data_IF_800170784506
#
_entry.id   IF_800170784506
#
_cell.length_a   1.000
_cell.length_b   1.000
_cell.length_c   1.000
_cell.angle_alpha   90.00
_cell.angle_beta   90.00
_cell.angle_gamma   90.00
#
_symmetry.space_group_name_H-M   'P 1'
#
loop_
_entity.id
_entity.type
_entity.pdbx_description
1 polymer ?
#
# COMPACT_ATOMS: atom_id res chain seq x y z
N UNK A 1 59.74 -33.83 59.86
CA UNK A 1 59.89 -34.94 61.24
C UNK A 1 58.31 -34.92 61.03
N UNK A 2 58.58 -36.33 60.92
CA UNK A 2 57.89 -36.90 62.30
C UNK A 2 56.50 -36.94 62.52
N UNK A 3 55.87 -38.53 62.45
CA UNK A 3 55.83 -39.61 62.68
C UNK A 3 54.16 -40.19 62.98
N UNK A 4 53.86 -40.80 62.22
CA UNK A 4 53.71 -42.55 62.37
C UNK A 4 52.80 -42.78 63.59
N UNK A 5 51.87 -43.60 64.01
CA UNK A 5 52.15 -45.10 63.43
C UNK A 5 50.50 -45.68 64.43
N UNK A 6 50.32 -46.95 63.64
CA UNK A 6 50.26 -48.14 64.26
C UNK A 6 48.57 -48.15 64.99
N UNK A 7 48.12 -49.31 64.90
CA UNK A 7 47.92 -50.21 64.28
C UNK A 7 46.64 -51.22 65.48
N UNK A 8 45.68 -51.76 64.05
CA UNK A 8 46.06 -53.60 63.97
C UNK A 8 44.89 -54.13 65.25
N UNK A 9 44.39 -55.30 64.75
CA UNK A 9 44.04 -56.68 65.54
C UNK A 9 42.64 -56.53 66.16
N UNK A 10 41.51 -57.34 66.12
CA UNK A 10 41.36 -58.79 65.43
C UNK A 10 40.05 -59.36 65.66
N UNK A 11 39.26 -59.99 64.53
CA UNK A 11 38.61 -61.36 65.04
C UNK A 11 37.80 -61.17 66.04
N UNK A 12 36.71 -62.00 65.53
CA UNK A 12 35.87 -63.63 65.91
C UNK A 12 34.72 -63.75 65.52
N UNK A 13 34.86 -64.65 64.54
CA UNK A 13 33.48 -65.60 64.03
C UNK A 13 32.30 -66.14 64.93
N UNK A 14 30.59 -65.92 64.28
CA UNK A 14 29.69 -66.55 64.37
C UNK A 14 28.37 -66.54 63.84
N UNK A 15 28.56 -67.86 62.66
CA UNK A 15 27.23 -67.81 62.11
C UNK A 15 26.33 -68.77 63.43
N UNK A 16 24.93 -68.64 63.06
CA UNK A 16 24.18 -69.43 61.98
C UNK A 16 22.94 -68.87 61.25
N UNK A 17 22.68 -69.20 60.30
CA UNK A 17 21.28 -69.99 59.44
C UNK A 17 20.23 -69.26 60.14
N UNK A 18 19.23 -68.71 59.67
CA UNK A 18 18.30 -68.53 59.76
C UNK A 18 16.91 -68.07 58.47
N UNK A 19 16.30 -69.00 57.89
CA UNK A 19 15.75 -68.94 56.52
C UNK A 19 14.88 -67.74 56.26
N UNK A 20 14.60 -67.04 54.77
CA UNK A 20 13.25 -67.30 54.43
C UNK A 20 12.36 -65.50 54.20
N UNK A 21 12.20 -65.02 53.27
CA UNK A 21 11.03 -64.98 52.30
C UNK A 21 11.25 -63.85 51.76
N UNK A 22 11.02 -64.15 50.38
CA UNK A 22 10.71 -63.61 49.35
C UNK A 22 9.97 -61.89 49.63
N UNK A 23 10.22 -60.69 49.09
CA UNK A 23 9.66 -59.56 48.43
C UNK A 23 10.75 -58.78 47.49
N UNK A 24 10.45 -59.76 46.18
CA UNK A 24 11.48 -58.78 45.29
C UNK A 24 10.30 -57.16 44.43
N UNK A 25 10.49 -56.22 45.12
CA UNK A 25 10.12 -55.12 44.28
C UNK A 25 10.57 -54.64 43.21
N UNK A 26 10.42 -54.44 42.49
CA UNK A 26 10.71 -53.93 40.96
C UNK A 26 10.51 -52.40 41.30
N UNK A 27 11.52 -52.12 41.48
CA UNK A 27 11.47 -50.87 40.96
C UNK A 27 11.42 -50.24 39.71
N UNK A 28 10.51 -50.30 38.52
CA UNK A 28 10.44 -50.08 37.09
C UNK A 28 10.99 -48.26 37.35
N UNK A 29 12.10 -47.89 37.35
CA UNK A 29 12.88 -46.34 37.22
C UNK A 29 12.14 -46.46 35.44
N UNK A 30 10.68 -46.01 35.70
CA UNK A 30 10.59 -45.30 34.06
C UNK A 30 11.24 -43.73 33.29
N UNK A 31 12.34 -44.38 33.10
CA UNK A 31 13.12 -43.62 31.78
C UNK A 31 12.28 -42.86 30.91
N UNK A 32 11.87 -41.69 31.73
CA UNK A 32 11.04 -40.68 30.45
C UNK A 32 11.97 -40.24 29.65
N UNK A 33 11.73 -40.95 28.73
CA UNK A 33 12.67 -40.71 27.16
C UNK A 33 12.10 -39.17 26.80
N UNK A 34 12.49 -38.08 27.52
CA UNK A 34 12.09 -36.66 26.33
C UNK A 34 13.13 -37.42 25.38
N UNK A 35 12.10 -37.32 24.75
CA UNK A 35 13.00 -37.60 23.18
C UNK A 35 13.20 -35.93 22.31
N UNK A 36 13.80 -35.98 21.70
CA UNK A 36 14.74 -34.78 21.32
C UNK A 36 13.32 -33.16 20.49
N UNK A 37 12.65 -32.49 21.54
CA UNK A 37 11.90 -31.92 21.20
C UNK A 37 12.68 -31.19 19.65
N UNK A 38 11.73 -31.59 18.32
CA UNK A 38 12.21 -30.97 17.60
C UNK A 38 12.82 -29.69 17.81
N UNK A 39 14.46 -29.06 17.49
CA UNK A 39 14.78 -27.61 17.56
C UNK A 39 14.18 -26.87 16.25
N UNK A 40 12.61 -26.19 16.67
CA UNK A 40 11.98 -25.34 15.65
C UNK A 40 13.27 -24.51 15.53
N UNK A 41 14.50 -24.60 14.02
CA UNK A 41 14.83 -23.46 13.64
C UNK A 41 14.81 -22.31 13.52
N UNK A 42 14.92 -21.62 14.37
CA UNK A 42 14.84 -20.03 14.66
C UNK A 42 14.55 -19.45 13.42
N UNK A 43 13.65 -18.74 13.16
CA UNK A 43 13.69 -18.09 11.97
C UNK A 43 14.61 -16.84 11.81
N UNK A 44 15.67 -17.18 10.60
CA UNK A 44 16.02 -15.90 10.11
C UNK A 44 15.91 -14.67 10.35
N UNK A 45 16.24 -13.81 10.93
CA UNK A 45 15.49 -12.16 10.89
C UNK A 45 15.42 -11.71 9.35
N UNK A 46 14.34 -11.28 8.90
CA UNK A 46 14.07 -10.67 8.01
C UNK A 46 14.19 -9.09 7.82
N UNK A 47 15.02 -8.21 7.30
CA UNK A 47 15.31 -6.55 7.14
C UNK A 47 14.58 -5.86 6.47
N UNK A 48 13.24 -5.04 6.26
CA UNK A 48 12.36 -4.72 5.24
C UNK A 48 13.02 -3.33 4.71
N UNK A 49 13.41 -2.86 3.72
CA UNK A 49 13.37 -1.77 3.33
C UNK A 49 12.36 -1.09 2.92
N UNK A 50 11.07 0.37 3.22
CA UNK A 50 9.84 -0.08 2.86
C UNK A 50 10.06 1.94 2.33
N UNK A 51 10.09 1.96 0.83
CA UNK A 51 10.02 2.84 0.28
C UNK A 51 8.96 3.52 0.19
N UNK A 52 8.86 5.07 0.51
CA UNK A 52 7.76 6.18 0.14
C UNK A 52 8.41 7.24 -0.20
N UNK A 53 7.90 8.00 -1.39
CA UNK A 53 8.06 9.09 -1.88
C UNK A 53 7.20 10.20 -1.20
N UNK A 54 6.29 9.95 -0.32
CA UNK A 54 5.51 11.11 0.40
C UNK A 54 6.89 11.27 1.72
N UNK A 55 6.24 12.84 2.11
CA UNK A 55 7.23 13.32 3.04
C UNK A 55 6.45 12.33 4.46
N UNK A 56 7.49 13.25 5.43
CA UNK A 56 7.29 12.03 7.22
C UNK A 56 5.64 12.76 7.59
N UNK A 57 5.40 14.36 6.79
CA UNK A 57 4.02 14.18 7.31
C UNK A 57 2.62 13.91 7.22
N UNK A 58 2.90 13.58 5.64
CA UNK A 58 1.63 12.65 5.13
C UNK A 58 0.89 11.56 6.05
N UNK A 59 -0.21 11.26 6.03
CA UNK A 59 -0.63 11.01 6.61
C UNK A 59 -0.52 9.17 6.57
N UNK A 60 0.10 8.87 5.37
CA UNK A 60 0.51 7.81 4.99
C UNK A 60 1.92 6.57 5.65
N UNK A 61 2.65 8.24 6.02
CA UNK A 61 3.93 7.57 6.57
C UNK A 61 4.09 7.26 8.27
N UNK A 62 3.14 7.74 9.03
CA UNK A 62 2.95 6.70 10.22
C UNK A 62 2.01 5.93 10.23
N UNK A 63 1.11 5.92 9.32
CA UNK A 63 -0.13 5.03 8.91
C UNK A 63 0.81 3.29 8.63
N UNK A 64 1.59 3.61 6.89
CA UNK A 64 2.93 2.25 6.86
C UNK A 64 3.92 1.87 8.30
N UNK A 65 4.47 3.12 9.53
CA UNK A 65 5.28 2.65 10.24
C UNK A 65 4.06 1.56 11.16
N UNK A 66 2.86 2.13 11.58
CA UNK A 66 2.11 0.98 12.24
C UNK A 66 1.88 -0.21 11.33
N UNK A 67 1.80 -0.04 10.51
CA UNK A 67 1.32 -1.68 10.03
C UNK A 67 2.87 -2.56 9.94
N UNK A 68 4.01 -1.86 10.04
CA UNK A 68 5.20 -2.60 10.25
C UNK A 68 5.39 -2.65 11.71
N UNK A 69 5.04 -1.95 11.96
CA UNK A 69 5.37 -2.11 13.63
C UNK A 69 4.38 -3.58 14.02
N UNK A 70 3.19 -3.59 13.64
CA UNK A 70 2.29 -4.66 14.11
C UNK A 70 2.77 -5.83 13.12
N UNK A 71 3.42 -6.03 11.70
CA UNK A 71 4.15 -7.13 11.08
C UNK A 71 5.68 -7.45 12.61
N UNK A 72 6.14 -6.30 13.14
CA UNK A 72 7.40 -7.03 14.13
C UNK A 72 6.95 -7.86 14.85
N UNK A 73 5.72 -6.92 15.40
CA UNK A 73 5.26 -7.53 16.50
C UNK A 73 4.31 -9.06 16.56
N UNK A 74 3.85 -9.11 14.82
CA UNK A 74 3.05 -10.39 14.68
C UNK A 74 4.02 -11.79 14.04
N UNK A 75 5.06 -11.25 13.92
CA UNK A 75 6.73 -11.95 13.56
C UNK A 75 7.10 -12.41 14.57
N UNK A 76 7.39 -11.89 16.18
CA UNK A 76 7.80 -11.83 17.11
C UNK A 76 8.91 -11.72 17.37
N UNK A 77 8.95 -10.63 16.32
CA UNK A 77 10.95 -9.72 15.67
C UNK A 77 11.57 -10.37 14.71
N UNK A 78 10.75 -11.60 14.12
CA UNK A 78 11.69 -12.19 12.88
C UNK A 78 11.21 -11.61 11.62
N UNK A 79 10.87 -10.29 11.86
CA UNK A 79 10.52 -9.59 10.26
C UNK A 79 10.87 -8.39 10.87
N UNK A 80 11.43 -7.40 10.76
CA UNK A 80 12.34 -6.16 11.10
C UNK A 80 12.01 -4.94 10.27
N UNK A 81 11.32 -3.64 10.07
CA UNK A 81 11.34 -2.83 9.19
C UNK A 81 11.66 -1.62 9.20
N UNK A 82 12.00 -0.98 8.12
CA UNK A 82 12.65 0.36 8.11
C UNK A 82 11.87 1.32 7.36
N UNK A 83 10.93 2.35 7.45
CA UNK A 83 10.64 3.30 6.74
C UNK A 83 11.16 4.13 5.74
N UNK A 84 11.74 4.68 4.72
CA UNK A 84 12.16 5.89 4.00
C UNK A 84 11.44 6.52 3.04
N UNK A 85 10.86 7.84 4.25
CA UNK A 85 10.03 8.80 3.83
C UNK A 85 10.45 9.88 2.60
N UNK A 86 9.99 10.46 1.75
CA UNK A 86 10.47 11.55 0.97
C UNK A 86 11.28 11.07 -0.35
N UNK A 87 11.28 10.15 -1.00
CA UNK A 87 12.16 9.72 -1.84
C UNK A 87 13.83 9.10 -1.61
N UNK A 88 13.78 8.77 -0.57
CA UNK A 88 15.45 8.78 0.41
C UNK A 88 16.03 7.48 -0.77
N UNK A 89 15.10 6.37 -1.15
CA UNK A 89 15.54 4.41 -1.82
C UNK A 89 15.56 5.57 -3.25
N UNK A 90 14.10 6.22 -3.61
CA UNK A 90 14.81 6.41 -5.30
C UNK A 90 13.34 7.30 -5.66
N UNK A 91 12.58 7.73 -6.65
CA UNK A 91 11.79 8.65 -7.04
C UNK A 91 10.78 8.10 -7.31
N UNK A 92 10.00 8.64 -7.08
CA UNK A 92 8.58 8.56 -7.12
C UNK A 92 7.71 7.22 -8.78
N UNK A 93 8.82 7.74 -9.65
CA UNK A 93 8.05 7.10 -10.64
C UNK A 93 8.51 5.65 -10.80
N UNK A 94 10.05 5.97 -10.15
CA UNK A 94 10.47 4.18 -10.31
C UNK A 94 10.19 3.01 -9.00
N UNK A 95 9.20 3.20 -8.48
CA UNK A 95 9.00 1.98 -7.31
C UNK A 95 8.73 0.89 -7.19
N UNK A 96 7.69 1.18 -8.94
CA UNK A 96 7.88 -0.10 -8.93
C UNK A 96 9.13 -1.05 -9.82
N UNK A 97 9.88 -0.68 -10.28
CA UNK A 97 10.89 -0.57 -10.57
C UNK A 97 11.79 -1.54 -9.40
N UNK A 98 11.95 -0.73 -8.24
CA UNK A 98 12.67 -0.62 -7.49
C UNK A 98 12.23 -1.90 -6.27
N UNK A 99 10.46 -1.99 -6.02
CA UNK A 99 10.68 -3.64 -5.75
C UNK A 99 10.79 -5.06 -6.28
N UNK A 100 10.73 -4.63 -7.71
CA UNK A 100 11.18 -5.98 -8.37
C UNK A 100 12.71 -5.90 -8.55
N UNK A 101 13.73 -4.86 -8.53
CA UNK A 101 14.73 -5.09 -8.70
C UNK A 101 15.63 -4.68 -6.81
N UNK A 102 14.74 -4.80 -6.27
CA UNK A 102 15.05 -5.43 -4.39
C UNK A 102 15.83 -3.88 -4.14
N UNK A 103 15.88 -3.12 -4.75
CA UNK A 103 16.01 -1.64 -4.13
C UNK A 103 15.83 -1.60 -2.93
N UNK A 104 14.46 -1.48 -2.70
CA UNK A 104 13.51 -1.46 -1.50
C UNK A 104 12.96 -3.14 -1.69
N UNK A 105 12.29 -3.32 -0.36
CA UNK A 105 11.58 -4.72 0.07
C UNK A 105 10.09 -4.45 -0.49
N UNK A 106 9.43 -3.13 0.49
CA UNK A 106 8.19 -2.87 0.25
C UNK A 106 8.03 -1.38 -0.25
N UNK A 107 6.88 -1.31 -1.72
CA UNK A 107 7.51 -0.04 -2.24
C UNK A 107 5.85 0.98 -2.12
N UNK A 108 5.33 1.93 -1.88
CA UNK A 108 4.49 2.26 -2.57
C UNK A 108 4.24 2.69 -3.64
N UNK A 109 3.23 2.62 -4.46
CA UNK A 109 3.58 2.71 -6.00
C UNK A 109 2.17 3.43 -6.83
N UNK A 110 2.55 4.06 -7.50
CA UNK A 110 1.45 4.98 -8.40
C UNK A 110 1.60 4.47 -9.84
N UNK A 111 0.77 3.04 -10.38
CA UNK A 111 0.90 2.48 -10.95
C UNK A 111 0.47 3.55 -12.58
N UNK A 112 -0.06 4.52 -12.26
CA UNK A 112 -0.62 5.96 -13.35
C UNK A 112 0.86 6.73 -13.39
N UNK A 113 1.95 6.20 -12.99
CA UNK A 113 3.17 7.12 -13.02
C UNK A 113 3.94 6.21 -14.34
N UNK A 114 3.52 4.95 -14.90
CA UNK A 114 4.26 4.37 -15.53
C UNK A 114 2.93 4.32 -16.70
N UNK A 115 3.21 5.15 -17.59
CA UNK A 115 1.53 4.59 -18.95
C UNK A 115 2.19 3.84 -19.52
N UNK A 116 0.77 2.82 -19.57
CA UNK A 116 0.71 1.72 -20.44
C UNK A 116 0.70 0.30 -20.21
N UNK A 117 1.66 0.72 -18.96
CA UNK A 117 2.18 -0.77 -17.89
C UNK A 117 1.37 -1.34 -17.51
N UNK A 118 0.23 -1.03 -16.79
CA UNK A 118 -0.89 -1.15 -16.00
C UNK A 118 -2.09 -1.26 -16.40
N UNK A 119 -2.38 -1.65 -17.64
CA UNK A 119 -4.04 -1.38 -17.82
C UNK A 119 -4.83 -1.78 -17.26
N UNK A 120 -5.39 -2.67 -16.69
CA UNK A 120 -6.19 -3.71 -15.86
C UNK A 120 -6.51 -2.88 -14.98
N UNK A 121 -5.49 -2.13 -13.99
CA UNK A 121 -5.86 -1.23 -12.52
C UNK A 121 -5.98 -0.36 -12.87
N UNK A 122 -6.03 0.78 -14.13
CA UNK A 122 -6.32 2.12 -14.18
C UNK A 122 -7.36 1.62 -14.97
N UNK A 123 -8.53 0.96 -14.68
CA UNK A 123 -9.93 0.98 -14.95
C UNK A 123 -10.66 1.68 -13.66
N UNK A 124 -9.42 1.77 -11.89
CA UNK A 124 -9.90 2.22 -10.85
C UNK A 124 -9.50 3.66 -11.16
N UNK A 125 -8.92 4.28 -12.32
CA UNK A 125 -8.37 5.70 -12.36
C UNK A 125 -9.25 6.53 -13.61
N UNK A 126 -10.31 5.92 -13.97
CA UNK A 126 -11.23 6.12 -14.47
C UNK A 126 -12.10 7.57 -14.36
N UNK A 127 -12.33 8.49 -14.76
CA UNK A 127 -13.10 9.53 -13.98
C UNK A 127 -14.57 9.31 -13.17
N UNK A 128 -14.73 9.85 -12.44
CA UNK A 128 -15.97 9.70 -12.04
C UNK A 128 -16.46 8.46 -11.42
N UNK A 129 -15.49 7.05 -11.24
CA UNK A 129 -15.52 5.78 -10.94
C UNK A 129 -15.91 6.03 -9.00
N UNK A 130 -15.23 6.71 -8.68
CA UNK A 130 -15.43 6.17 -6.99
C UNK A 130 -15.71 7.49 -6.12
N UNK A 131 -17.00 7.13 -5.35
CA UNK A 131 -17.06 8.79 -4.71
C UNK A 131 -17.02 8.57 -3.21
N UNK A 132 -16.23 8.04 -2.57
CA UNK A 132 -15.68 7.42 -1.25
C UNK A 132 -14.82 7.11 -1.44
N UNK A 133 -13.75 7.15 -0.66
CA UNK A 133 -12.36 6.72 -0.88
C UNK A 133 -12.09 5.46 0.02
N UNK A 134 -12.81 5.68 1.39
CA UNK A 134 -12.98 4.15 2.49
C UNK A 134 -13.85 3.04 1.68
N UNK A 135 -14.83 3.13 1.18
CA UNK A 135 -15.27 2.23 0.74
C UNK A 135 -14.93 1.75 -0.95
N UNK A 136 -13.67 2.65 -1.47
CA UNK A 136 -13.08 2.74 -2.47
C UNK A 136 -12.20 1.92 -2.42
N UNK A 137 -11.43 2.12 -1.57
CA UNK A 137 -10.41 1.10 -0.97
C UNK A 137 -10.43 -0.34 -1.17
N UNK A 138 -11.97 -0.72 0.01
CA UNK A 138 -12.13 -1.83 0.11
C UNK A 138 -12.87 -2.61 -1.63
N UNK A 139 -13.56 -1.45 -2.01
CA UNK A 139 -13.48 -2.35 -3.82
C UNK A 139 -12.48 -2.40 -4.44
N UNK A 140 -11.64 -1.72 -4.37
CA UNK A 140 -10.53 -1.57 -5.31
C UNK A 140 -9.75 -2.93 -5.16
N UNK A 141 -9.21 -3.00 -3.81
CA UNK A 141 -8.66 -4.28 -3.43
C UNK A 141 -8.76 -5.30 -3.60
N UNK A 142 -10.40 -5.69 -3.37
CA UNK A 142 -10.91 -6.85 -3.18
C UNK A 142 -10.92 -7.30 -4.75
N UNK A 143 -11.35 -6.64 -5.77
CA UNK A 143 -11.45 -6.44 -7.22
C UNK A 143 -10.16 -6.46 -7.97
N UNK A 144 -8.76 -6.16 -7.53
CA UNK A 144 -7.74 -5.98 -7.61
C UNK A 144 -7.13 -6.92 -7.65
N UNK A 145 -7.10 -7.47 -6.41
CA UNK A 145 -6.50 -8.81 -6.13
C UNK A 145 -6.45 -10.08 -6.92
N UNK A 146 -7.72 -10.49 -7.79
CA UNK A 146 -7.86 -11.20 -8.75
C UNK A 146 -7.00 -11.31 -10.34
N UNK A 147 -6.56 -9.62 -10.59
CA UNK A 147 -5.50 -9.68 -11.49
C UNK A 147 -4.32 -8.95 -11.22
N UNK A 148 -3.60 -8.39 -10.04
CA UNK A 148 -2.58 -8.01 -9.74
C UNK A 148 -1.57 -9.49 -10.25
N UNK A 149 -1.44 -10.53 -9.44
CA UNK A 149 -0.89 -11.95 -10.04
C UNK A 149 -0.18 -11.55 -11.61
N UNK A 150 -1.34 -11.16 -12.10
CA UNK A 150 -0.86 -11.45 -13.59
C UNK A 150 -0.15 -10.44 -13.96
N UNK A 151 -0.98 -8.69 -13.52
CA UNK A 151 -0.66 -7.66 -14.24
C UNK A 151 0.55 -7.13 -13.55
N UNK A 152 0.97 -7.47 -12.08
CA UNK A 152 2.08 -7.26 -11.88
C UNK A 152 3.02 -7.71 -10.95
N UNK A 153 3.20 -9.44 -12.27
CA UNK A 153 3.92 -10.29 -11.79
C UNK A 153 5.52 -10.33 -11.32
N UNK A 154 6.38 -9.23 -11.46
CA UNK A 154 7.35 -9.28 -11.01
C UNK A 154 7.71 -8.77 -9.49
N UNK A 155 6.41 -8.54 -9.12
CA UNK A 155 6.78 -8.57 -7.35
C UNK A 155 5.42 -9.10 -6.55
N UNK A 156 5.49 -8.93 -5.49
CA UNK A 156 4.46 -9.86 -4.69
C UNK A 156 3.72 -8.88 -4.59
N UNK A 157 2.40 -8.46 -4.79
CA UNK A 157 0.90 -7.77 -4.17
C UNK A 157 0.64 -7.92 -3.16
N UNK A 158 0.87 -7.05 -2.30
CA UNK A 158 -0.08 -6.45 -1.05
C UNK A 158 -1.13 -6.50 -1.14
N UNK A 159 -1.60 -5.02 -1.37
CA UNK A 159 -2.98 -4.63 -1.53
C UNK A 159 -3.17 -3.04 -2.19
N UNK A 160 -4.02 -3.09 -2.50
CA UNK A 160 -4.49 -1.58 -3.19
C UNK A 160 -5.23 -0.61 -2.86
N UNK A 161 -4.95 0.25 -2.71
CA UNK A 161 -5.96 1.84 -1.90
C UNK A 161 -6.14 2.81 -2.99
N UNK A 162 -6.94 3.83 -2.36
CA UNK A 162 -7.33 4.84 -3.27
C UNK A 162 -6.97 6.00 -2.00
N UNK A 163 -6.84 7.39 -2.57
CA UNK A 163 -7.52 8.75 -1.72
C UNK A 163 -8.66 8.73 -2.11
N UNK A 164 -8.87 9.85 -1.23
CA UNK A 164 -10.63 10.32 -0.80
C UNK A 164 -10.74 11.16 -2.52
N UNK A 165 -11.76 10.96 -3.10
CA UNK A 165 -12.21 11.93 -4.43
C UNK A 165 -10.90 13.44 -4.73
N UNK A 166 -10.21 13.10 -5.77
CA UNK A 166 -9.62 14.58 -6.22
C UNK A 166 -10.28 15.56 -7.03
N UNK A 167 -9.55 16.41 -6.85
CA UNK A 167 -10.58 17.70 -7.66
C UNK A 167 -9.71 18.16 -8.86
N UNK A 168 -10.13 19.01 -9.65
CA UNK A 168 -8.91 20.33 -10.43
C UNK A 168 -9.00 21.09 -9.77
N UNK A 169 -7.68 21.76 -9.36
CA UNK A 169 -7.29 23.26 -9.22
C UNK A 169 -6.69 24.13 -10.07
N UNK A 170 -6.39 25.16 -9.87
CA UNK A 170 -5.42 26.07 -10.88
C UNK A 170 -5.72 27.67 -10.35
N UNK A 171 -4.85 28.01 -11.33
CA UNK A 171 -4.91 29.76 -11.38
C UNK A 171 -6.08 30.30 -12.01
N UNK A 172 -6.52 29.46 -12.81
CA UNK A 172 -7.71 29.37 -13.59
C UNK A 172 -8.83 28.94 -13.66
N UNK A 173 -10.67 29.53 -13.39
CA UNK A 173 -11.36 28.99 -12.74
C UNK A 173 -11.93 28.29 -14.52
N UNK A 174 -12.20 26.43 -14.13
CA UNK A 174 -12.46 25.77 -15.28
C UNK A 174 -13.86 25.29 -14.93
N UNK A 175 -14.95 25.49 -15.78
CA UNK A 175 -16.02 25.19 -15.21
C UNK A 175 -16.68 23.98 -16.32
N UNK A 176 -15.94 24.17 -17.86
CA UNK A 176 -16.83 23.29 -18.95
C UNK A 176 -15.48 23.03 -19.28
N UNK A 177 -15.63 21.37 -20.08
CA UNK A 177 -14.11 20.39 -20.44
C UNK A 177 -13.55 21.48 -21.59
N UNK A 178 -14.11 22.40 -22.04
CA UNK A 178 -13.46 23.58 -23.46
C UNK A 178 -12.76 24.17 -22.51
N UNK A 179 -12.47 24.44 -21.45
CA UNK A 179 -11.65 25.16 -20.48
C UNK A 179 -10.58 24.89 -20.44
N UNK A 180 -10.33 23.38 -20.30
CA UNK A 180 -8.55 23.13 -20.38
C UNK A 180 -8.17 23.27 -21.43
N UNK A 181 -8.89 23.53 -22.63
CA UNK A 181 -8.01 23.99 -23.86
C UNK A 181 -6.63 24.96 -23.77
N UNK A 182 -5.43 24.46 -24.22
CA UNK A 182 -4.60 25.51 -24.55
C UNK A 182 -4.31 25.80 -22.76
N UNK A 183 -4.49 24.75 -21.65
CA UNK A 183 -3.84 24.83 -20.52
C UNK A 183 -3.32 24.10 -20.59
N UNK A 184 -1.88 24.05 -19.70
CA UNK A 184 -0.99 23.58 -18.92
C UNK A 184 -1.42 22.66 -17.71
N UNK A 185 -1.68 21.41 -17.46
CA UNK A 185 -2.13 20.58 -16.51
C UNK A 185 -1.18 19.58 -16.02
N UNK A 186 -0.60 19.73 -14.46
CA UNK A 186 -0.31 18.32 -14.28
C UNK A 186 -1.09 17.40 -13.88
N UNK A 187 -1.39 16.13 -14.34
CA UNK A 187 -2.14 15.57 -14.06
C UNK A 187 -1.63 14.73 -12.88
N UNK A 188 -2.33 14.00 -12.01
CA UNK A 188 -2.44 13.04 -11.24
C UNK A 188 -1.43 11.61 -11.37
N UNK A 189 -2.09 11.09 -12.47
CA UNK A 189 -1.78 10.14 -13.07
C UNK A 189 -1.91 9.54 -15.13
N UNK A 190 -1.72 8.91 -15.30
CA UNK A 190 -1.69 8.40 -16.88
C UNK A 190 -2.90 8.75 -17.66
N UNK A 191 -4.29 8.03 -16.62
CA UNK A 191 -5.62 8.09 -17.06
C UNK A 191 -6.18 9.99 -17.48
N UNK A 192 -5.75 10.53 -16.19
CA UNK A 192 -6.31 11.79 -16.28
C UNK A 192 -5.37 13.17 -17.29
N UNK A 193 -3.72 12.34 -17.48
CA UNK A 193 -2.83 13.18 -19.11
C UNK A 193 -3.54 12.88 -19.86
N UNK A 194 -4.11 11.55 -20.08
CA UNK A 194 -5.25 11.61 -21.55
C UNK A 194 -6.53 12.09 -21.74
N UNK A 195 -7.03 12.33 -20.16
CA UNK A 195 -8.30 13.18 -20.04
C UNK A 195 -7.93 14.80 -20.67
N UNK A 196 -6.81 15.22 -20.18
CA UNK A 196 -6.15 16.47 -20.15
C UNK A 196 -5.91 16.47 -21.86
N UNK A 197 -5.33 15.77 -22.38
CA UNK A 197 -5.11 15.82 -24.44
C UNK A 197 -6.24 15.63 -25.03
N UNK A 198 -7.32 15.11 -24.76
CA UNK A 198 -8.66 14.78 -24.87
C UNK A 198 -9.25 16.20 -24.98
N UNK A 199 -9.18 16.55 -23.73
CA UNK A 199 -10.02 18.27 -23.84
C UNK A 199 -9.12 19.31 -24.16
N UNK A 200 -8.03 18.75 -25.39
CA UNK A 200 -6.72 19.57 -25.58
C UNK A 200 -6.30 20.75 -24.99
N UNK A 201 -6.07 20.14 -23.44
CA UNK A 201 -4.74 20.39 -22.31
C UNK A 201 -3.31 20.10 -22.93
N UNK A 202 -2.44 20.38 -22.21
CA UNK A 202 -1.18 19.89 -22.25
C UNK A 202 -0.88 19.34 -21.50
N UNK A 203 -0.07 18.40 -20.85
CA UNK A 203 0.27 17.63 -20.20
C UNK A 203 1.69 18.21 -19.52
N UNK A 204 2.08 18.35 -18.18
CA UNK A 204 2.64 18.39 -17.68
C UNK A 204 3.78 17.25 -16.71
N UNK A 205 4.08 16.74 -16.84
CA UNK A 205 4.42 15.18 -16.05
C UNK A 205 5.38 15.68 -15.14
N UNK A 206 4.93 15.58 -13.75
CA UNK A 206 5.72 16.25 -12.70
C UNK A 206 4.99 14.93 -11.53
N UNK A 207 6.17 14.11 -10.87
CA UNK A 207 5.44 13.90 -9.35
C UNK A 207 4.89 14.44 -8.25
N UNK A 208 4.03 14.05 -7.70
CA UNK A 208 3.37 14.77 -6.52
C UNK A 208 4.32 15.56 -5.54
N UNK A 209 5.43 15.56 -5.09
CA UNK A 209 6.73 15.90 -4.64
C UNK A 209 7.23 17.48 -5.29
N UNK A 210 7.24 16.90 -7.04
CA UNK A 210 7.66 18.00 -7.66
C UNK A 210 6.77 19.14 -8.15
N UNK A 211 5.05 18.88 -7.78
CA UNK A 211 3.92 19.71 -8.23
C UNK A 211 3.78 20.87 -7.96
N UNK A 212 4.31 20.91 -6.85
CA UNK A 212 4.27 22.44 -6.28
C UNK A 212 5.45 23.51 -7.30
N UNK A 213 6.73 22.85 -7.80
CA UNK A 213 7.80 23.63 -8.13
C UNK A 213 7.30 23.80 -9.61
N UNK A 214 6.24 23.13 -10.40
CA UNK A 214 6.20 23.13 -11.51
C UNK A 214 5.18 24.47 -11.67
N UNK A 215 4.09 24.16 -10.66
CA UNK A 215 3.20 25.07 -10.69
C UNK A 215 3.79 26.74 -10.45
N UNK A 216 4.69 26.98 -9.53
CA UNK A 216 5.31 27.91 -9.13
C UNK A 216 6.33 28.69 -10.21
N UNK A 217 6.75 27.76 -11.11
CA UNK A 217 7.41 28.53 -11.78
C UNK A 217 6.71 28.72 -13.22
N UNK A 218 5.51 27.74 -13.32
CA UNK A 218 4.45 28.16 -14.72
C UNK A 218 4.66 27.77 -15.61
N UNK A 219 5.58 26.06 -15.45
CA UNK A 219 5.69 24.92 -16.28
C UNK A 219 4.21 24.89 -16.55
N UNK A 220 3.32 24.34 -15.20
CA UNK A 220 1.92 24.32 -15.01
C UNK A 220 0.79 25.39 -14.89
N UNK A 221 -0.20 25.47 -15.04
CA UNK A 221 -1.42 26.22 -14.68
C UNK A 221 -2.16 25.66 -13.78
N UNK A 222 -2.74 24.14 -14.28
CA UNK A 222 -3.72 23.72 -13.78
C UNK A 222 -2.91 22.56 -12.84
N UNK A 223 -3.78 22.21 -11.79
CA UNK A 223 -3.33 20.34 -11.05
C UNK A 223 -4.54 19.41 -10.98
N UNK A 224 -4.68 18.27 -11.20
CA UNK A 224 -5.37 17.63 -10.58
C UNK A 224 -4.87 16.74 -9.26
N UNK A 225 -5.55 16.83 -8.16
CA UNK A 225 -4.86 16.96 -6.70
C UNK A 225 -5.30 16.58 -5.66
N UNK A 226 -5.32 15.61 -4.68
CA UNK A 226 -6.24 15.77 -3.35
C UNK A 226 -6.36 16.79 -2.55
N UNK A 227 -7.62 16.91 -1.66
CA UNK A 227 -7.79 18.26 -1.52
C UNK A 227 -6.93 18.63 0.03
N UNK A 228 -6.70 17.71 0.72
CA UNK A 228 -5.78 17.74 2.00
C UNK A 228 -4.44 17.96 1.58
N UNK A 229 -3.52 17.00 0.89
CA UNK A 229 -2.46 16.92 0.22
C UNK A 229 -1.99 18.15 -0.69
N UNK A 230 -3.01 19.57 -1.15
CA UNK A 230 -2.70 20.67 -1.66
C UNK A 230 -2.15 21.32 -0.28
N UNK A 231 -2.74 21.49 0.73
CA UNK A 231 -1.94 22.20 1.85
C UNK A 231 -0.78 21.51 2.41
N UNK A 232 -0.89 20.20 2.59
CA UNK A 232 0.69 19.56 2.62
C UNK A 232 1.82 19.89 1.77
N UNK A 233 1.33 19.94 0.41
CA UNK A 233 2.50 20.42 -0.54
C UNK A 233 2.65 21.81 -0.75
N UNK A 234 1.95 22.31 0.25
CA UNK A 234 2.12 24.19 -0.24
C UNK A 234 1.47 24.24 -1.75
N UNK A 235 0.49 24.03 -2.39
CA UNK A 235 -0.26 24.24 -3.44
C UNK A 235 -0.86 25.10 -3.59
N UNK A 236 -1.59 25.28 -2.28
CA UNK A 236 -2.88 26.10 -1.84
C UNK A 236 -1.62 27.57 -2.30
N UNK A 237 -1.28 28.04 -2.30
CA UNK A 237 -0.10 28.99 -2.29
C UNK A 237 -0.14 29.46 -3.52
N UNK A 238 -0.87 28.62 -4.62
CA UNK A 238 0.07 28.89 -5.81
C UNK A 238 -1.52 28.93 -6.75
N UNK A 239 -2.31 28.17 -6.23
CA UNK A 239 -3.81 27.84 -7.14
C UNK A 239 -4.73 28.51 -5.97
N UNK A 240 -6.05 28.69 -6.73
CA UNK A 240 -6.92 29.69 -5.74
C UNK A 240 -8.53 29.35 -6.54
N UNK A 241 -8.58 28.39 -7.78
CA UNK A 241 -9.59 27.89 -8.36
C UNK A 241 -9.56 26.75 -8.31
N UNK A 242 -10.85 26.13 -7.29
CA UNK A 242 -10.72 24.53 -7.03
C UNK A 242 -12.49 24.08 -7.44
N UNK A 243 -12.29 23.34 -8.68
CA UNK A 243 -13.69 22.75 -9.21
C UNK A 243 -14.35 21.30 -8.02
N UNK A 244 -15.18 21.86 -7.26
CA UNK A 244 -15.82 21.24 -6.36
C UNK A 244 -16.36 19.38 -6.75
N UNK A 245 -15.98 19.04 -7.42
CA UNK A 245 -16.52 17.23 -7.80
C UNK A 245 -15.64 16.59 -8.07
N UNK A 246 -15.93 15.22 -7.19
CA UNK A 246 -15.10 14.04 -7.26
C UNK A 246 -14.76 13.70 -8.99
N UNK A 247 -13.78 14.61 -9.14
CA UNK A 247 -13.51 14.19 -10.82
C UNK A 247 -12.85 12.97 -10.57
N UNK A 248 -11.81 12.57 -9.66
CA UNK A 248 -11.22 11.26 -10.13
C UNK A 248 -10.51 10.50 -8.72
N UNK A 249 -10.09 9.07 -8.60
CA UNK A 249 -9.33 9.00 -7.47
C UNK A 249 -7.78 8.31 -8.48
N UNK A 250 -6.86 8.42 -7.50
CA UNK A 250 -5.80 7.33 -8.08
C UNK A 250 -5.28 6.40 -7.15
N UNK A 251 -5.36 5.37 -7.88
CA UNK A 251 -4.73 3.91 -7.36
C UNK A 251 -3.54 3.63 -7.38
N UNK A 252 -3.34 3.31 -5.87
CA UNK A 252 -1.93 3.24 -5.35
C UNK A 252 -1.81 1.63 -4.96
N UNK A 253 -0.51 0.70 -4.83
CA UNK A 253 -0.46 -0.54 -4.57
C UNK A 253 0.69 -0.35 -3.90
N UNK A 254 0.77 -1.38 -2.84
CA UNK A 254 2.06 -1.43 -1.74
C UNK A 254 2.46 -3.05 -2.99
N UNK A 255 4.05 -3.13 -3.41
CA UNK A 255 4.40 -4.26 -4.00
C UNK A 255 5.41 -4.82 -3.19
N UNK A 256 5.71 -5.91 -3.10
CA UNK A 256 7.16 -6.71 -2.10
C UNK A 256 7.49 -6.99 -3.58
N UNK A 257 9.21 -6.88 -2.94
CA UNK A 257 10.21 -7.63 -4.00
C UNK A 257 9.92 -9.31 -3.77
N UNK A 258 9.88 -10.36 -4.99
CA UNK A 258 9.71 -11.11 -4.92
C UNK A 258 10.42 -12.31 -4.47
N UNK A 259 12.10 -12.34 -4.97
CA UNK A 259 13.00 -12.79 -3.73
C UNK A 259 13.16 -12.62 -2.57
N UNK A 260 12.98 -11.37 -1.79
CA UNK A 260 12.65 -10.80 -0.43
C UNK A 260 11.69 -11.56 -0.04
N UNK A 261 10.16 -11.97 0.00
CA UNK A 261 9.31 -12.45 -0.22
C UNK A 261 9.22 -14.34 -0.38
N UNK A 262 10.43 -14.28 -1.05
CA UNK A 262 10.24 -15.92 -1.55
C UNK A 262 11.14 -16.15 -0.14
N UNK A 263 12.25 -16.03 0.06
CA UNK A 263 13.81 -16.09 0.87
C UNK A 263 12.41 -16.41 2.24
N UNK A 264 11.15 -15.72 2.86
CA UNK A 264 10.92 -15.61 4.19
C UNK A 264 10.49 -17.08 4.36
N UNK A 265 10.51 -17.53 5.76
CA UNK A 265 9.82 -18.99 6.34
C UNK A 265 8.49 -19.05 6.02
N UNK A 266 7.69 -20.30 5.11
CA UNK A 266 6.33 -20.12 5.72
C UNK A 266 5.38 -19.59 7.04
N UNK A 267 6.29 -19.03 7.99
CA UNK A 267 5.53 -18.45 9.44
C UNK A 267 5.72 -16.60 8.99
N UNK A 268 7.09 -16.36 8.31
CA UNK A 268 6.95 -15.08 8.03
C UNK A 268 6.16 -14.37 7.17
N UNK A 269 5.92 -15.71 5.89
CA UNK A 269 5.10 -15.57 4.85
C UNK A 269 3.85 -15.49 4.95
N UNK A 270 3.05 -16.08 6.31
CA UNK A 270 1.75 -16.20 6.78
C UNK A 270 1.81 -14.97 7.42
N UNK A 271 2.90 -13.82 7.82
CA UNK A 271 2.49 -12.90 8.20
C UNK A 271 2.25 -11.90 7.72
N UNK A 272 3.16 -12.04 6.55
CA UNK A 272 2.85 -11.12 5.45
C UNK A 272 1.84 -10.86 4.64
N UNK A 273 1.27 -12.30 4.64
CA UNK A 273 -0.30 -12.41 3.86
C UNK A 273 -1.16 -12.14 5.06
N UNK A 274 -1.08 -11.97 5.91
CA UNK A 274 -1.93 -12.04 6.81
C UNK A 274 -2.49 -10.34 6.81
N UNK A 275 -0.93 -9.40 6.69
CA UNK A 275 -0.63 -8.14 6.69
C UNK A 275 -1.05 -7.40 5.42
N UNK A 276 -1.51 -8.06 4.73
CA UNK A 276 -1.77 -7.65 2.68
C UNK A 276 -2.87 -8.05 2.62
N UNK A 277 -3.69 -7.52 2.89
CA UNK A 277 -5.19 -7.86 3.08
C UNK A 277 -6.47 -6.39 2.73
N UNK A 278 -7.56 -6.43 2.38
CA UNK A 278 -8.46 -5.47 2.29
C UNK A 278 -8.56 -4.97 3.41
N UNK A 279 -8.66 -5.17 3.90
CA UNK A 279 -9.01 -4.42 6.20
C UNK A 279 -7.42 -3.63 6.37
N UNK A 280 -6.15 -4.25 5.75
CA UNK A 280 -5.53 -3.58 6.01
C UNK A 280 -5.17 -2.25 4.95
N UNK A 281 -5.41 -2.53 3.75
CA UNK A 281 -5.31 -1.64 2.63
C UNK A 281 -6.19 -0.33 3.19
N UNK A 282 -7.45 -0.38 3.79
CA UNK A 282 -8.22 0.53 4.51
C UNK A 282 -7.23 1.13 5.89
N UNK A 283 -6.81 0.01 6.57
CA UNK A 283 -6.29 1.03 7.81
C UNK A 283 -4.82 1.77 7.63
N UNK A 284 -4.54 0.89 6.28
CA UNK A 284 -3.04 2.00 6.12
C UNK A 284 -3.57 3.38 4.85
N UNK A 285 -4.54 3.37 4.27
CA UNK A 285 -5.33 4.66 3.76
C UNK A 285 -6.28 5.40 4.44
N UNK A 286 -6.77 4.83 5.43
CA UNK A 286 -7.80 5.36 6.32
C UNK A 286 -7.70 6.62 6.92
N UNK A 287 -6.59 6.65 7.39
CA UNK A 287 -6.32 8.23 7.82
C UNK A 287 -5.64 9.33 6.92
N UNK A 288 -5.55 8.84 5.75
CA UNK A 288 -5.46 9.66 4.25
C UNK A 288 -6.44 9.99 4.24
N UNK A 289 -7.06 9.25 3.81
CA UNK A 289 -8.95 9.66 3.53
C UNK A 289 -9.56 10.81 4.25
N UNK A 290 -9.49 10.59 5.45
CA UNK A 290 -9.83 11.64 6.09
C UNK A 290 -9.19 12.49 6.30
N UNK A 291 -7.80 12.73 6.04
CA UNK A 291 -6.95 14.42 5.81
C UNK A 291 -7.52 15.13 4.45
N UNK A 292 -7.59 14.03 3.39
CA UNK A 292 -7.78 14.73 2.08
C UNK A 292 -9.27 15.33 2.15
N UNK A 293 -10.30 14.42 2.95
CA UNK A 293 -11.86 14.96 3.20
C UNK A 293 -11.75 15.97 4.25
N UNK A 294 -11.26 16.12 5.46
CA UNK A 294 -10.84 17.58 5.79
C UNK A 294 -10.26 18.90 5.07
N UNK A 295 -9.46 18.45 4.20
CA UNK A 295 -8.79 19.49 3.11
C UNK A 295 -9.61 20.10 2.77
N UNK A 296 -10.89 19.13 2.10
CA UNK A 296 -12.04 20.54 1.10
C UNK A 296 -12.79 21.04 2.22
N UNK A 297 -13.14 20.53 3.49
CA UNK A 297 -13.45 21.72 4.36
C UNK A 297 -12.95 22.93 4.66
N UNK A 298 -11.68 22.67 4.90
CA UNK A 298 -10.26 23.33 5.20
C UNK A 298 -10.88 24.71 4.06
N UNK A 299 -10.50 24.14 2.88
CA UNK A 299 -10.56 24.65 1.31
C UNK A 299 -11.44 26.25 1.21
N UNK A 300 -12.86 25.21 1.49
CA UNK A 300 -13.70 25.52 1.56
C UNK A 300 -14.41 27.18 2.47
N UNK A 301 -12.86 27.17 3.67
CA UNK A 301 -13.27 28.20 4.50
C UNK A 301 -12.13 29.23 4.52
N UNK A 302 -11.00 28.87 3.38
CA UNK A 302 -9.72 29.50 3.13
C UNK A 302 -9.95 31.04 2.23
N UNK A 303 -9.70 31.82 2.85
CA UNK A 303 -10.09 33.73 2.19
C UNK A 303 -8.90 33.46 1.16
N UNK A 304 -9.37 34.02 -0.22
CA UNK A 304 -9.27 34.07 -1.30
C UNK A 304 -9.03 33.09 -2.23
N UNK A 305 -9.89 32.17 -1.94
CA UNK A 305 -9.91 30.84 -2.47
C UNK A 305 -11.32 30.74 -2.99
N UNK A 306 -11.66 30.37 -4.41
CA UNK A 306 -12.92 30.27 -5.02
C UNK A 306 -13.10 27.99 -4.88
N UNK A 307 -14.09 27.68 -4.05
CA UNK A 307 -14.76 26.46 -4.23
C UNK A 307 -15.99 26.56 -5.08
N UNK A 308 -15.94 25.81 -6.23
CA UNK A 308 -17.10 26.21 -6.97
C UNK A 308 -17.80 24.76 -7.13
N UNK A 309 -18.65 24.83 -7.06
CA UNK A 309 -19.83 23.56 -7.42
C UNK A 309 -19.94 23.54 -9.11
N UNK A 310 -20.32 22.51 -10.08
CA UNK A 310 -20.87 22.75 -10.87
C UNK A 310 -22.50 22.34 -11.12
N UNK A 311 -23.44 23.19 -12.27
CA UNK A 311 -24.65 22.43 -12.25
C UNK A 311 -24.30 21.25 -12.65
N UNK A 312 -25.60 20.66 -12.97
CA UNK A 312 -26.06 19.17 -13.54
C UNK A 312 -25.84 19.36 -14.33
N UNK A 313 -25.73 20.34 -15.72
CA UNK A 313 -25.80 20.63 -16.79
C UNK A 313 -24.02 20.61 -16.98
N UNK A 314 -23.40 21.05 -16.87
CA UNK A 314 -22.09 21.00 -16.51
C UNK A 314 -21.41 19.99 -16.39
N UNK A 315 -21.73 19.13 -15.28
CA UNK A 315 -21.48 18.03 -14.69
C UNK A 315 -21.53 16.98 -16.18
N UNK A 316 -22.96 17.32 -16.23
CA UNK A 316 -23.23 16.24 -18.07
C UNK A 316 -22.13 16.41 -18.79
N UNK A 317 -21.83 17.52 -19.00
CA UNK A 317 -20.97 17.56 -20.26
C UNK A 317 -19.40 17.25 -20.03
N UNK A 318 -18.98 17.35 -18.52
CA UNK A 318 -18.03 16.64 -18.41
C UNK A 318 -17.91 15.09 -17.76
N UNK A 319 -18.85 14.41 -18.14
CA UNK A 319 -19.14 12.75 -18.12
C UNK A 319 -19.28 12.73 -19.65
N UNK A 320 -19.90 13.38 -20.58
CA UNK A 320 -19.63 13.27 -21.83
C UNK A 320 -18.53 13.33 -22.46
N UNK A 321 -17.79 14.55 -22.18
CA UNK A 321 -16.45 14.69 -22.86
C UNK A 321 -15.58 13.40 -22.86
N UNK A 322 -15.56 13.02 -21.06
CA UNK A 322 -14.35 11.73 -20.92
C UNK A 322 -14.66 10.80 -21.52
N UNK A 323 -16.04 10.31 -21.98
CA UNK A 323 -16.25 9.04 -22.61
C UNK A 323 -15.70 8.20 -23.13
N UNK A 324 -14.66 8.78 -24.53
CA UNK A 324 -14.21 7.97 -24.77
C UNK A 324 -12.18 7.42 -24.06
N UNK A 325 -12.83 8.15 -23.00
CA UNK A 325 -11.47 7.34 -22.09
C UNK A 325 -11.67 5.76 -21.78
N UNK A 326 -12.76 5.22 -22.18
CA UNK A 326 -13.12 4.00 -21.32
C UNK A 326 -12.60 3.76 -23.00
N UNK A 327 -12.84 3.62 -24.19
CA UNK A 327 -13.05 2.78 -25.38
C UNK A 327 -10.76 3.04 -25.37
N UNK A 328 -10.34 3.87 -24.74
CA UNK A 328 -9.25 3.93 -24.89
C UNK A 328 -8.62 2.59 -23.87
N UNK A 329 -9.35 2.71 -22.93
CA UNK A 329 -8.97 1.94 -21.74
C UNK A 329 -9.07 0.30 -22.30
N UNK A 330 -9.90 -0.01 -22.66
CA UNK A 330 -10.68 -1.20 -23.52
C UNK A 330 -9.74 -1.76 -24.48
N UNK A 331 -9.05 -1.08 -25.02
CA UNK A 331 -8.00 -1.54 -25.98
C UNK A 331 -6.60 -1.51 -25.72
N UNK A 332 -6.15 -0.73 -24.56
CA UNK A 332 -5.27 -0.88 -23.52
C UNK A 332 -5.51 -1.76 -23.19
N UNK A 333 -6.42 -2.85 -22.70
CA UNK A 333 -6.75 -4.41 -21.98
C UNK A 333 -6.41 -5.52 -23.18
N UNK A 334 -7.31 -5.09 -23.40
CA UNK A 334 -7.43 -6.21 -24.86
C UNK A 334 -5.65 -5.73 -25.57
N UNK A 335 -4.82 -5.62 -25.92
CA UNK A 335 -3.42 -5.70 -26.15
C UNK A 335 -2.88 -6.16 -25.03
N UNK A 336 -2.83 -6.60 -23.96
CA UNK A 336 -2.38 -7.63 -23.15
C UNK A 336 -3.06 -8.76 -22.61
N UNK A 337 -3.99 -9.05 -23.76
CA UNK A 337 -4.88 -10.36 -23.97
C UNK A 337 -5.83 -10.60 -22.92
N UNK A 338 -6.05 -9.24 -22.10
CA UNK A 338 -7.30 -9.36 -21.12
C UNK A 338 -8.74 -9.13 -21.60
N UNK A 339 -10.06 -9.36 -21.14
CA UNK A 339 -11.20 -9.50 -21.29
C UNK A 339 -12.02 -7.70 -20.47
N UNK A 340 -11.89 -6.86 -21.31
CA UNK A 340 -12.29 -5.26 -20.77
C UNK A 340 -13.46 -5.48 -20.19
N UNK A 341 -14.59 -6.44 -20.99
CA UNK A 341 -15.79 -6.44 -20.49
C UNK A 341 -15.92 -7.34 -18.84
N UNK A 342 -15.60 -8.34 -18.85
CA UNK A 342 -15.03 -9.08 -17.46
C UNK A 342 -14.38 -8.35 -16.80
N UNK A 343 -13.32 -7.81 -16.71
CA UNK A 343 -12.59 -6.70 -16.12
C UNK A 343 -13.49 -5.76 -15.30
N UNK A 344 -14.47 -4.92 -16.34
CA UNK A 344 -15.56 -4.15 -15.81
C UNK A 344 -16.48 -4.42 -14.92
N UNK A 345 -17.01 -5.30 -15.31
CA UNK A 345 -18.01 -5.80 -14.49
C UNK A 345 -17.53 -6.30 -13.30
N UNK A 346 -16.72 -6.53 -13.03
CA UNK A 346 -16.01 -7.61 -11.71
C UNK A 346 -15.72 -5.80 -10.84
N UNK A 347 -15.36 -4.82 -11.52
CA UNK A 347 -15.09 -3.70 -10.74
C UNK A 347 -16.46 -3.06 -10.39
N UNK A 348 -17.02 -2.77 -11.08
CA UNK A 348 -18.53 -2.74 -11.06
C UNK A 348 -19.13 -3.10 -9.92
N UNK A 349 -19.16 -4.71 -10.05
CA UNK A 349 -19.79 -5.49 -8.71
C UNK A 349 -19.10 -5.22 -7.54
N UNK A 350 -17.77 -4.75 -7.48
CA UNK A 350 -17.19 -4.39 -6.24
C UNK A 350 -17.22 -3.47 -5.59
N UNK A 351 -17.71 -2.08 -6.39
CA UNK A 351 -18.12 -1.12 -6.03
C UNK A 351 -19.82 -0.85 -5.65
N UNK A 352 -20.30 -1.66 -6.43
CA UNK A 352 -21.95 -1.79 -5.98
C UNK A 352 -22.20 -2.80 -4.80
N UNK A 353 -21.30 -3.44 -4.44
CA UNK A 353 -21.03 -4.99 -3.02
C UNK A 353 -20.89 -3.75 -2.15
N UNK A 354 -19.63 -2.34 -1.96
CA UNK A 354 -19.51 -1.68 -1.03
C UNK A 354 -20.05 -0.17 -1.13
N UNK A 355 -20.64 0.29 -1.93
CA UNK A 355 -21.40 1.34 -2.38
C UNK A 355 -20.82 2.46 -2.26
N UNK A 356 -19.14 2.16 -3.31
CA UNK A 356 -17.91 3.18 -3.80
C UNK A 356 -18.24 3.88 -4.67
N UNK A 357 -19.60 3.74 -5.08
CA UNK A 357 -19.73 4.52 -6.54
C UNK A 357 -20.04 6.06 -6.45
N UNK A 358 -20.14 6.80 -7.17
CA UNK A 358 -20.91 7.93 -7.50
C UNK A 358 -22.62 7.84 -7.91
#
# INVERSE_FOLDING_TARGET
MSGAKFAAIRRVLGKPLGAAVFCALAACAALVTHGPTPAVAEDKTVQLKISLWVPPAHPLTPATRAWADDIEKASGGTIKATVFPSEQLGKAFDHYDMARDGIADVTYVNPGYQPGRFPIIAAGQLPFTFGDGKKGTLALDEWYRKYAPTEMKDTKFCFAFIHDPGALHGKKKIVLPADLAGTKVRPAQSTIAEMVRLLGGTNVQASAPEARDALERGVADEITFPWGSIFLFGIDKVVKYHMDVPLYATVFTYNINLDTYNSMSPAQKKVMDDHCTPEWAAKVSGPWVDFEANGRVKMKALPGHEVYPLTDEQLAQWKKAVQPLHASWTAAVKRTGGDPDKIEADLQAAIAKYGAGL
#
